data_IF_824830025812
#
_entry.id   IF_824830025812
#
_cell.length_a   1.000
_cell.length_b   1.000
_cell.length_c   1.000
_cell.angle_alpha   90.00
_cell.angle_beta   90.00
_cell.angle_gamma   90.00
#
_symmetry.space_group_name_H-M   'P 1'
#
loop_
_entity.id
_entity.type
_entity.pdbx_description
1 polymer ?
#
# COMPACT_ATOMS: atom_id res chain seq x y z
N UNK A 1 -4.46 -26.01 1.37
CA UNK A 1 -4.28 -25.63 2.24
C UNK A 1 -4.73 -25.57 3.55
N UNK A 2 -4.26 -25.00 4.36
CA UNK A 2 -4.70 -24.95 5.79
C UNK A 2 -5.86 -23.98 6.03
N UNK A 3 -6.60 -24.55 6.39
CA UNK A 3 -8.12 -23.38 6.92
C UNK A 3 -7.26 -21.88 7.57
N UNK A 4 -6.30 -21.86 8.16
CA UNK A 4 -5.93 -20.72 9.26
C UNK A 4 -4.94 -20.04 7.79
N UNK A 5 -4.39 -20.80 6.82
CA UNK A 5 -3.84 -19.72 5.87
C UNK A 5 -4.56 -19.53 4.62
N UNK A 6 -5.65 -19.96 4.46
CA UNK A 6 -6.73 -19.44 3.66
C UNK A 6 -7.80 -18.21 4.18
N UNK A 7 -7.80 -18.12 5.30
CA UNK A 7 -7.94 -17.11 6.48
C UNK A 7 -6.67 -15.76 6.24
N UNK A 8 -5.75 -16.16 6.27
CA UNK A 8 -4.56 -15.15 6.36
C UNK A 8 -5.06 -14.07 4.39
N UNK A 9 -4.44 -14.98 3.81
CA UNK A 9 -4.86 -14.91 2.13
C UNK A 9 -6.09 -13.80 1.86
N UNK A 10 -7.33 -14.10 2.69
CA UNK A 10 -8.56 -13.72 2.06
C UNK A 10 -8.47 -11.70 2.57
N UNK A 11 -8.01 -11.99 4.18
CA UNK A 11 -7.51 -10.55 4.81
C UNK A 11 -6.77 -10.16 4.18
N UNK A 12 -5.89 -10.67 3.79
CA UNK A 12 -4.86 -9.49 2.80
C UNK A 12 -5.36 -8.78 1.92
N UNK A 13 -6.07 -10.11 0.79
CA UNK A 13 -6.76 -9.28 -0.42
C UNK A 13 -7.68 -8.30 -0.07
N UNK A 14 -8.78 -8.15 1.21
CA UNK A 14 -9.80 -7.54 1.67
C UNK A 14 -8.76 -5.98 1.85
N UNK A 15 -8.00 -6.22 3.09
CA UNK A 15 -7.06 -4.97 3.70
C UNK A 15 -5.89 -4.45 2.89
N UNK A 16 -5.55 -5.09 1.63
CA UNK A 16 -5.00 -4.60 0.33
C UNK A 16 -5.83 -3.58 -0.56
N UNK A 17 -6.64 -4.22 -0.85
CA UNK A 17 -8.07 -3.55 -1.63
C UNK A 17 -7.88 -2.05 -0.70
N UNK A 18 -8.77 -2.54 0.27
CA UNK A 18 -9.17 -1.27 1.15
C UNK A 18 -8.19 0.22 1.26
N UNK A 19 -6.64 -0.61 1.22
CA UNK A 19 -6.01 0.73 1.48
C UNK A 19 -5.33 1.13 0.22
N UNK A 20 -5.79 0.39 -1.08
CA UNK A 20 -5.95 0.85 -2.33
C UNK A 20 -6.96 1.66 -2.83
N UNK A 21 -7.63 1.47 -2.35
CA UNK A 21 -9.34 2.71 -2.23
C UNK A 21 -9.35 3.48 -1.64
N UNK A 22 -8.57 3.22 -0.27
CA UNK A 22 -8.63 4.72 0.01
C UNK A 22 -7.27 6.06 -0.38
N UNK A 23 -5.95 5.00 -1.07
CA UNK A 23 -5.23 5.83 -1.88
C UNK A 23 -5.72 6.95 -2.96
N UNK A 24 -6.78 5.93 -3.84
CA UNK A 24 -7.07 6.03 -4.60
C UNK A 24 -8.76 7.56 -4.75
N UNK A 25 -9.19 7.44 -3.20
CA UNK A 25 -9.85 8.19 -2.87
C UNK A 25 -9.32 9.69 -2.32
N UNK A 26 -8.17 9.39 -2.00
CA UNK A 26 -7.24 11.20 -1.79
C UNK A 26 -7.12 11.73 -3.33
N UNK A 27 -7.24 10.95 -4.54
CA UNK A 27 -6.76 11.59 -5.93
C UNK A 27 -8.14 11.89 -6.38
N UNK A 28 -7.48 13.71 -7.23
CA UNK A 28 -8.58 14.24 -7.84
C UNK A 28 -9.03 13.26 -8.87
N UNK A 29 -10.25 13.72 -9.70
CA UNK A 29 -10.96 13.65 -11.00
C UNK A 29 -9.88 13.16 -11.97
N UNK A 30 -8.68 14.35 -12.37
CA UNK A 30 -7.80 14.44 -13.06
C UNK A 30 -6.79 13.28 -13.13
N UNK A 31 -6.53 13.49 -12.17
CA UNK A 31 -4.72 12.40 -11.62
C UNK A 31 -5.34 10.73 -11.76
N UNK A 32 -6.95 10.50 -11.02
CA UNK A 32 -7.81 9.53 -11.84
C UNK A 32 -7.80 9.07 -12.98
N UNK A 33 -8.00 10.27 -13.90
CA UNK A 33 -8.44 9.68 -15.11
C UNK A 33 -6.96 9.49 -16.08
N UNK A 34 -5.83 9.80 -15.44
CA UNK A 34 -4.46 9.88 -16.00
C UNK A 34 -4.51 8.43 -15.78
N UNK A 35 -4.31 8.43 -14.41
CA UNK A 35 -4.03 6.41 -13.90
C UNK A 35 -4.45 5.30 -15.06
N UNK A 36 -5.69 5.86 -15.22
CA UNK A 36 -7.03 4.80 -16.12
C UNK A 36 -6.42 4.72 -17.93
N UNK A 37 -5.32 5.53 -17.91
CA UNK A 37 -4.58 5.64 -19.32
C UNK A 37 -2.93 5.00 -18.92
N UNK A 38 -2.63 4.83 -18.22
CA UNK A 38 -0.94 4.36 -17.71
C UNK A 38 -0.57 5.21 -17.09
N UNK A 39 -1.24 6.71 -16.83
CA UNK A 39 0.47 7.54 -16.24
C UNK A 39 0.05 6.79 -14.97
N UNK A 40 1.56 7.40 -14.16
CA UNK A 40 2.03 7.05 -13.31
C UNK A 40 1.09 8.27 -11.98
N UNK A 41 0.43 7.65 -10.68
CA UNK A 41 -0.20 9.33 -9.97
C UNK A 41 0.57 10.57 -9.38
N UNK A 42 0.82 11.56 -9.53
CA UNK A 42 1.49 12.48 -8.80
C UNK A 42 2.18 12.03 -7.46
N UNK A 43 3.54 12.14 -7.31
CA UNK A 43 3.88 12.03 -6.06
C UNK A 43 4.00 13.20 -5.23
N UNK A 44 3.05 13.36 -4.35
CA UNK A 44 3.29 14.41 -3.00
C UNK A 44 4.78 14.57 -3.10
N UNK A 45 5.31 16.16 -2.73
CA UNK A 45 6.30 16.62 -2.47
C UNK A 45 6.11 17.76 -1.34
N UNK A 46 6.84 18.34 -0.15
CA UNK A 46 6.53 19.16 0.66
C UNK A 46 7.23 20.50 0.24
N UNK A 47 6.80 21.56 0.72
CA UNK A 47 7.82 22.99 0.00
C UNK A 47 7.87 23.34 1.58
N UNK A 48 9.34 23.63 1.23
CA UNK A 48 10.49 24.16 2.72
C UNK A 48 9.70 24.87 2.96
N UNK A 49 9.48 25.12 4.51
CA UNK A 49 9.59 26.35 5.30
C UNK A 49 8.06 26.86 4.96
N UNK A 50 7.18 26.11 4.75
CA UNK A 50 5.52 26.69 4.35
C UNK A 50 4.91 25.60 5.14
N UNK A 51 4.44 24.96 5.17
CA UNK A 51 3.83 23.61 5.59
C UNK A 51 3.16 23.38 4.84
N UNK A 52 3.24 23.55 3.47
CA UNK A 52 2.51 23.09 2.56
C UNK A 52 3.17 21.56 1.32
N UNK A 53 1.99 20.45 0.96
CA UNK A 53 2.40 19.82 0.44
C UNK A 53 1.69 19.86 -0.81
N UNK A 54 2.50 20.06 -1.99
CA UNK A 54 2.17 19.44 -3.55
C UNK A 54 2.57 18.30 -4.18
N UNK A 55 1.50 18.75 -5.43
CA UNK A 55 2.49 17.83 -6.60
C UNK A 55 3.72 18.09 -6.64
N UNK A 56 4.83 17.11 -7.09
CA UNK A 56 5.60 17.39 -7.72
C UNK A 56 5.75 17.08 -9.55
N UNK A 57 4.29 17.58 -10.02
CA UNK A 57 4.55 17.82 -11.15
C UNK A 57 4.65 19.10 -11.94
N UNK A 58 4.31 19.36 -13.01
CA UNK A 58 4.09 20.95 -13.70
C UNK A 58 3.41 21.91 -13.09
N UNK A 59 1.90 21.02 -12.60
CA UNK A 59 0.62 21.58 -12.14
C UNK A 59 1.07 22.20 -10.48
N UNK A 60 2.12 21.88 -9.62
CA UNK A 60 2.69 22.13 -8.29
C UNK A 60 1.02 22.22 -7.49
N UNK A 61 -0.34 21.32 -7.65
CA UNK A 61 -1.79 21.57 -7.06
C UNK A 61 -1.00 21.38 -5.94
N UNK A 62 -1.89 22.30 -5.21
CA UNK A 62 -1.81 22.61 -3.32
C UNK A 62 -2.60 20.83 -2.77
N UNK A 63 -2.09 20.55 -2.23
CA UNK A 63 -3.22 19.06 -1.51
C UNK A 63 -3.50 19.34 -0.19
N UNK A 64 -2.49 19.62 0.55
CA UNK A 64 -2.32 20.14 2.08
C UNK A 64 -1.82 21.44 1.95
N UNK A 65 -2.60 22.18 2.84
CA UNK A 65 -1.94 23.71 2.59
C UNK A 65 -1.62 24.62 4.40
N UNK A 66 -1.77 23.28 5.57
CA UNK A 66 -0.84 23.49 6.52
C UNK A 66 -1.07 21.60 7.45
N UNK A 67 0.39 21.97 7.71
CA UNK A 67 0.83 20.75 8.22
C UNK A 67 2.09 21.07 9.26
N UNK A 68 2.42 20.05 10.12
CA UNK A 68 3.76 20.34 11.39
C UNK A 68 4.54 19.71 10.94
N UNK A 69 5.77 19.86 10.54
CA UNK A 69 6.79 19.45 10.30
C UNK A 69 6.67 17.25 10.45
N UNK A 70 6.43 16.75 11.22
CA UNK A 70 6.24 15.53 11.53
C UNK A 70 5.30 14.83 10.82
N UNK A 71 4.47 15.45 10.69
CA UNK A 71 2.50 15.24 10.10
C UNK A 71 3.02 15.64 8.56
N UNK A 72 4.28 16.54 7.53
CA UNK A 72 4.12 16.61 6.82
C UNK A 72 5.15 15.25 6.09
N UNK A 73 6.12 15.09 7.22
CA UNK A 73 6.60 13.54 6.74
C UNK A 73 6.17 12.35 6.92
N UNK A 74 4.98 12.41 7.74
CA UNK A 74 4.58 11.38 7.21
C UNK A 74 3.66 10.88 5.90
N UNK A 75 2.90 12.40 5.79
CA UNK A 75 1.88 12.64 4.62
C UNK A 75 2.63 12.45 3.45
N UNK A 76 3.81 12.57 3.57
CA UNK A 76 4.74 12.73 2.32
C UNK A 76 5.14 10.94 1.94
N UNK A 77 5.60 10.61 2.95
CA UNK A 77 5.77 8.90 2.74
C UNK A 77 4.88 8.37 3.07
N UNK A 78 3.31 8.64 2.99
CA UNK A 78 2.47 7.83 2.49
C UNK A 78 1.47 8.33 1.62
N UNK A 79 2.28 9.07 0.56
CA UNK A 79 1.51 9.75 -0.50
C UNK A 79 1.14 8.41 -1.30
N UNK A 80 -0.16 9.01 -2.22
CA UNK A 80 -0.93 7.92 -2.99
C UNK A 80 -0.25 7.08 -3.87
N UNK A 81 0.85 7.49 -4.42
CA UNK A 81 1.49 7.21 -5.17
C UNK A 81 2.49 6.30 -5.06
N UNK A 82 3.17 6.30 -3.71
CA UNK A 82 4.08 5.44 -2.72
C UNK A 82 2.94 4.24 -1.86
N UNK A 83 1.67 4.79 -1.40
CA UNK A 83 0.88 3.40 -0.78
C UNK A 83 0.48 2.90 -2.25
N UNK A 84 0.04 3.45 -3.44
CA UNK A 84 -0.17 2.22 -4.34
C UNK A 84 1.19 1.64 -5.27
N UNK A 85 1.72 2.26 -5.05
CA UNK A 85 3.16 1.15 -5.96
C UNK A 85 3.61 0.03 -4.26
N UNK A 86 3.06 0.57 -3.54
CA UNK A 86 3.43 -0.71 -1.99
C UNK A 86 2.52 -1.92 -2.31
N UNK A 87 1.24 -1.41 -2.26
CA UNK A 87 -0.09 -2.46 -2.66
C UNK A 87 0.13 -3.31 -4.12
N UNK A 88 1.01 -2.75 -4.83
CA UNK A 88 1.36 -3.68 -6.09
C UNK A 88 2.40 -4.63 -5.96
N UNK A 89 3.28 -4.21 -5.42
CA UNK A 89 4.43 -4.99 -4.56
C UNK A 89 3.90 -5.99 -3.47
N UNK A 90 3.07 -5.79 -2.82
CA UNK A 90 2.73 -6.72 -1.52
C UNK A 90 1.98 -7.68 -2.59
N UNK A 91 0.96 -7.62 -3.47
CA UNK A 91 0.14 -8.62 -4.29
C UNK A 91 1.15 -9.62 -5.00
N UNK A 92 2.45 -8.93 -5.39
CA UNK A 92 3.28 -9.58 -6.11
C UNK A 92 3.95 -10.32 -5.25
N UNK A 93 4.00 -9.86 -4.03
CA UNK A 93 4.99 -11.26 -3.26
C UNK A 93 4.10 -11.91 -2.65
N UNK A 94 2.48 -12.02 -1.77
CA UNK A 94 1.30 -12.53 -2.09
C UNK A 94 1.57 -14.01 -2.90
N UNK A 95 1.56 -13.24 -4.62
CA UNK A 95 1.59 -14.34 -6.02
C UNK A 95 3.17 -15.36 -5.63
N UNK A 96 3.90 -14.73 -5.45
CA UNK A 96 5.00 -15.42 -5.08
C UNK A 96 5.01 -16.60 -3.86
N UNK A 97 4.99 -16.04 -3.03
CA UNK A 97 4.77 -17.03 -1.61
C UNK A 97 3.70 -17.53 -1.44
N UNK A 98 2.19 -18.08 -2.45
CA UNK A 98 1.45 -18.43 -2.74
C UNK A 98 1.89 -19.90 -3.79
N UNK A 99 2.81 -19.29 -4.39
CA UNK A 99 3.02 -20.22 -5.31
C UNK A 99 4.13 -21.59 -4.61
N UNK A 100 5.16 -20.62 -3.69
CA UNK A 100 6.47 -21.37 -2.82
C UNK A 100 5.20 -22.30 -1.85
N UNK A 101 4.36 -21.98 -1.38
CA UNK A 101 3.28 -22.95 -0.21
C UNK A 101 2.43 -23.54 -1.58
N UNK A 102 2.05 -23.77 -2.31
CA UNK A 102 2.00 -25.09 -3.18
C UNK A 102 3.05 -25.75 -3.85
N UNK A 103 4.12 -25.64 -4.30
CA UNK A 103 4.94 -26.23 -4.87
C UNK A 103 6.39 -26.36 -4.55
N UNK A 104 7.02 -25.56 -3.11
CA UNK A 104 8.23 -25.24 -2.42
C UNK A 104 8.16 -27.04 -1.46
N UNK A 105 9.33 -26.63 -1.00
CA UNK A 105 9.83 -27.74 0.11
C UNK A 105 9.33 -27.50 1.51
N UNK A 106 9.33 -28.31 2.30
CA UNK A 106 9.24 -28.15 3.95
C UNK A 106 9.46 -26.76 4.70
N UNK A 107 10.79 -26.69 3.90
CA UNK A 107 11.28 -24.85 4.44
C UNK A 107 11.00 -24.24 4.19
N UNK A 108 11.23 -23.64 2.93
CA UNK A 108 10.21 -23.04 1.84
C UNK A 108 8.58 -22.22 2.29
N UNK A 109 8.09 -23.57 2.48
CA UNK A 109 6.58 -23.51 2.48
C UNK A 109 6.55 -22.94 4.35
N UNK A 110 7.28 -23.23 5.22
CA UNK A 110 7.35 -22.55 6.41
C UNK A 110 8.08 -21.01 6.42
N UNK A 111 8.79 -21.12 5.89
CA UNK A 111 9.14 -19.90 5.64
C UNK A 111 8.19 -18.55 4.81
N UNK A 112 7.29 -19.25 3.64
CA UNK A 112 5.95 -18.50 2.97
C UNK A 112 5.33 -18.28 3.80
N UNK A 113 4.69 -19.28 5.16
CA UNK A 113 3.76 -18.59 6.48
C UNK A 113 3.72 -18.23 6.65
N UNK A 114 5.50 -18.10 7.42
CA UNK A 114 5.72 -17.07 8.45
C UNK A 114 5.70 -15.23 7.79
N UNK A 115 6.08 -15.59 6.60
CA UNK A 115 6.24 -14.11 5.63
C UNK A 115 4.66 -13.81 5.39
N UNK A 116 3.71 -14.63 5.15
CA UNK A 116 2.52 -14.02 5.21
C UNK A 116 1.76 -13.58 6.33
N UNK A 117 1.96 -14.48 7.21
CA UNK A 117 2.04 -13.85 8.89
C UNK A 117 2.46 -12.37 9.05
N UNK A 118 3.92 -12.17 9.09
CA UNK A 118 4.41 -10.82 9.28
C UNK A 118 3.94 -9.25 8.01
N UNK A 119 3.60 -9.81 6.94
CA UNK A 119 3.09 -9.22 6.17
C UNK A 119 1.20 -8.87 6.69
N UNK A 120 0.76 -9.64 6.95
CA UNK A 120 -0.36 -9.78 7.91
C UNK A 120 -0.98 -8.93 9.00
N UNK A 121 -0.01 -8.77 9.49
CA UNK A 121 0.61 -8.32 10.87
C UNK A 121 0.62 -6.69 10.78
N UNK A 122 1.41 -6.26 9.55
CA UNK A 122 1.83 -4.92 9.27
C UNK A 122 0.92 -4.44 8.36
N UNK A 123 -0.91 -5.06 8.39
CA UNK A 123 -2.13 -4.64 7.79
C UNK A 123 -3.04 -4.17 8.61
N UNK A 124 -2.45 -5.16 10.06
CA UNK A 124 -3.30 -4.87 11.52
C UNK A 124 -3.88 -6.08 11.74
N UNK A 125 -3.33 -7.30 11.23
CA UNK A 125 -4.07 -8.33 11.52
C UNK A 125 -3.44 -8.87 12.81
N UNK A 126 -4.41 -9.57 14.18
CA UNK A 126 -3.88 -9.93 15.28
C UNK A 126 -4.41 -11.23 14.94
N UNK A 127 -3.82 -11.83 15.82
CA UNK A 127 -4.50 -13.80 15.99
C UNK A 127 -5.43 -13.53 16.63
N UNK A 128 -6.00 -12.59 17.46
CA UNK A 128 -6.74 -12.86 18.52
C UNK A 128 -8.64 -12.26 17.91
N UNK A 129 -8.96 -11.73 16.82
CA UNK A 129 -10.10 -11.33 16.31
C UNK A 129 -10.89 -12.46 15.95
N UNK A 130 -10.93 -13.56 16.47
CA UNK A 130 -12.08 -14.56 16.26
C UNK A 130 -13.16 -15.41 17.23
#
# INVERSE_FOLDING_TARGET
MTARGEDILAYLESAITAREEAALGTLDRVARAAMRKGDQPPKWTSVPGTGEIRDADETATLRVKFAWADEIRHIVANDPASVLRRCAADRKLIEVLTSILKNGDKLERSVARFSLKLLAEGYGWTEGER
#
